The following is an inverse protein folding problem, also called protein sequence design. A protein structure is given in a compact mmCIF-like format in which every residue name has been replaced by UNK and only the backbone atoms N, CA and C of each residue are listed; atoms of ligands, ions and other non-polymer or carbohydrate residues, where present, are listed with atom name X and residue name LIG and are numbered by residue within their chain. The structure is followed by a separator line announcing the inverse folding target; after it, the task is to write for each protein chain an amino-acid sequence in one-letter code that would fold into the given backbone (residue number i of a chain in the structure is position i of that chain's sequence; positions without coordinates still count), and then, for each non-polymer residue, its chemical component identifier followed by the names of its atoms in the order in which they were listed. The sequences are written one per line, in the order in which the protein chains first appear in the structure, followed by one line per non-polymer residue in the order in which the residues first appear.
data_IF_581106057979
#
_entry.id   IF_581106057979
#
_cell.length_a   1.000
_cell.length_b   1.000
_cell.length_c   1.000
_cell.angle_alpha   90.00
_cell.angle_beta   90.00
_cell.angle_gamma   90.00
#
_symmetry.space_group_name_H-M   'P 1'
#
loop_
_entity.id
_entity.type
_entity.pdbx_description
1 polymer ?
#
# COMPACT_ATOMS: atom_id res chain seq x y z
N UNK A 1 63.67 -16.05 50.36
CA UNK A 1 62.14 -16.61 50.48
C UNK A 1 61.78 -16.52 51.54
N UNK A 2 60.69 -16.07 52.16
CA UNK A 2 59.82 -15.38 52.84
C UNK A 2 59.03 -16.17 53.20
N UNK A 3 59.56 -17.47 54.40
CA UNK A 3 57.94 -18.41 55.07
C UNK A 3 57.12 -18.29 55.31
N UNK A 4 55.99 -18.43 54.76
CA UNK A 4 54.57 -17.84 55.16
C UNK A 4 54.60 -18.63 56.47
N UNK A 5 53.96 -18.15 57.61
CA UNK A 5 54.23 -18.77 59.13
C UNK A 5 52.30 -18.93 59.34
N UNK A 6 52.14 -19.68 59.88
CA UNK A 6 50.85 -19.79 60.64
C UNK A 6 50.74 -20.02 61.97
N UNK A 7 49.71 -18.88 61.98
CA UNK A 7 49.49 -18.72 64.11
C UNK A 7 48.87 -19.54 64.66
N UNK A 8 49.08 -20.55 65.68
CA UNK A 8 48.65 -21.77 66.57
C UNK A 8 47.40 -20.39 67.41
N UNK A 9 46.32 -21.11 67.54
CA UNK A 9 45.07 -20.55 68.06
C UNK A 9 45.09 -20.87 69.76
N UNK A 10 45.74 -21.55 70.08
CA UNK A 10 45.80 -22.10 71.31
C UNK A 10 47.11 -21.30 71.94
N UNK A 11 48.11 -21.17 71.29
CA UNK A 11 49.71 -20.71 72.00
C UNK A 11 50.11 -19.87 71.46
N UNK A 12 49.51 -19.32 70.32
CA UNK A 12 49.69 -18.01 69.56
C UNK A 12 51.33 -18.10 68.82
N UNK A 13 51.93 -19.30 68.89
CA UNK A 13 53.29 -19.32 68.25
C UNK A 13 53.49 -19.22 66.64
N UNK A 14 54.09 -19.25 66.00
CA UNK A 14 54.24 -18.81 64.26
C UNK A 14 54.77 -20.49 64.22
N UNK A 15 54.33 -21.16 63.23
CA UNK A 15 54.63 -22.25 62.59
C UNK A 15 54.70 -22.36 61.37
N UNK A 16 55.14 -23.48 60.68
CA UNK A 16 55.81 -23.95 59.29
C UNK A 16 54.28 -23.46 58.63
N UNK A 17 53.88 -23.09 57.34
CA UNK A 17 52.72 -23.24 56.88
C UNK A 17 52.30 -24.77 56.26
N UNK A 18 53.37 -25.52 56.11
CA UNK A 18 53.11 -26.89 55.78
C UNK A 18 52.96 -27.79 56.93
N UNK A 19 52.80 -27.46 57.77
CA UNK A 19 52.35 -28.33 59.32
C UNK A 19 51.08 -28.28 59.27
N UNK A 20 50.28 -29.41 59.99
CA UNK A 20 49.22 -29.20 60.40
C UNK A 20 48.72 -29.07 61.95
N UNK A 21 49.60 -29.48 63.12
CA UNK A 21 49.63 -29.74 63.76
C UNK A 21 50.79 -28.49 64.89
N UNK A 22 50.52 -28.19 65.40
CA UNK A 22 51.55 -26.96 66.44
C UNK A 22 52.51 -27.96 67.00
N UNK A 23 53.59 -27.34 66.54
CA UNK A 23 55.03 -27.58 66.82
C UNK A 23 55.34 -27.84 68.81
N UNK A 24 54.24 -27.06 69.26
CA UNK A 24 54.78 -26.67 70.58
C UNK A 24 53.98 -27.06 71.46
N UNK A 25 51.98 -27.02 71.20
CA UNK A 25 50.97 -27.65 72.09
C UNK A 25 49.91 -28.85 71.39
N UNK A 26 50.79 -28.86 70.13
CA UNK A 26 50.11 -30.23 69.54
C UNK A 26 49.01 -29.77 68.75
N UNK A 27 48.35 -29.12 69.24
CA UNK A 27 46.91 -28.50 68.24
C UNK A 27 46.97 -28.18 67.32
N UNK A 28 45.60 -28.25 66.46
CA UNK A 28 45.20 -28.55 64.68
C UNK A 28 45.25 -27.21 64.39
N UNK A 29 46.27 -27.00 63.05
CA UNK A 29 46.58 -25.55 62.83
C UNK A 29 45.06 -25.13 61.53
N UNK A 30 44.52 -23.81 61.53
CA UNK A 30 43.98 -23.34 60.53
C UNK A 30 44.36 -22.78 59.33
N UNK A 31 44.26 -23.89 58.41
CA UNK A 31 44.58 -23.83 57.07
C UNK A 31 43.46 -23.00 56.05
N UNK A 32 42.06 -22.84 56.31
CA UNK A 32 41.42 -22.10 55.48
C UNK A 32 41.67 -20.47 55.00
N UNK A 33 43.03 -19.53 55.87
CA UNK A 33 43.28 -18.81 55.69
C UNK A 33 43.97 -18.79 54.56
N UNK A 34 44.94 -20.16 54.36
CA UNK A 34 45.83 -20.47 53.25
C UNK A 34 45.01 -20.49 51.33
N UNK A 35 43.66 -21.56 51.99
CA UNK A 35 42.99 -21.21 50.59
C UNK A 35 42.29 -20.59 50.22
N UNK A 36 41.65 -19.48 51.06
CA UNK A 36 41.05 -18.50 50.77
C UNK A 36 42.15 -17.52 49.80
N UNK A 37 43.56 -17.31 50.05
CA UNK A 37 44.27 -16.61 49.01
C UNK A 37 44.50 -16.86 47.39
N UNK A 38 44.27 -18.45 47.54
CA UNK A 38 44.44 -18.77 46.33
C UNK A 38 43.06 -18.63 45.57
N UNK A 39 41.55 -18.19 45.73
CA UNK A 39 40.89 -18.23 45.11
C UNK A 39 40.18 -16.32 44.59
N UNK A 40 41.30 -15.67 45.31
CA UNK A 40 40.94 -14.19 45.15
C UNK A 40 41.43 -14.21 43.45
N UNK A 41 40.74 -14.99 43.09
CA UNK A 41 41.05 -14.73 41.66
C UNK A 41 40.94 -13.24 41.27
N UNK A 42 42.05 -12.50 41.27
CA UNK A 42 41.89 -10.61 40.81
C UNK A 42 41.11 -10.77 38.99
N UNK A 43 39.88 -10.88 38.97
CA UNK A 43 39.55 -10.66 37.55
C UNK A 43 39.85 -9.56 36.91
N UNK A 44 40.68 -10.25 35.94
CA UNK A 44 41.22 -9.06 34.94
C UNK A 44 40.53 -7.66 34.14
N UNK A 45 40.82 -6.63 34.42
CA UNK A 45 40.25 -5.80 33.22
C UNK A 45 39.44 -6.34 31.77
N UNK A 46 40.95 -7.14 31.54
CA UNK A 46 40.05 -7.84 30.18
C UNK A 46 39.01 -8.47 30.13
N UNK A 47 38.93 -9.82 31.49
CA UNK A 47 37.94 -10.54 31.09
C UNK A 47 36.61 -9.45 31.31
N UNK A 48 36.78 -8.45 32.56
CA UNK A 48 35.89 -7.72 32.23
C UNK A 48 34.98 -7.24 31.58
N UNK A 49 36.05 -6.59 30.76
CA UNK A 49 35.76 -5.73 29.12
C UNK A 49 35.50 -7.22 27.83
N UNK A 50 35.94 -8.28 28.02
CA UNK A 50 35.24 -9.41 27.00
C UNK A 50 33.69 -9.45 27.45
N UNK A 51 33.35 -10.07 28.98
CA UNK A 51 31.82 -10.17 29.26
C UNK A 51 31.53 -8.48 28.82
N UNK A 52 31.80 -7.76 29.20
CA UNK A 52 31.33 -6.65 29.19
C UNK A 52 30.76 -6.12 27.25
N UNK A 53 31.86 -6.81 25.98
CA UNK A 53 31.56 -6.92 24.83
C UNK A 53 30.74 -7.92 24.47
N UNK A 54 30.60 -9.17 25.05
CA UNK A 54 29.53 -10.12 24.73
C UNK A 54 28.30 -10.29 24.97
N UNK A 55 27.63 -8.76 26.07
CA UNK A 55 26.99 -8.74 26.71
C UNK A 55 26.10 -7.44 25.42
N UNK A 56 27.21 -6.75 25.35
CA UNK A 56 26.77 -5.14 24.58
C UNK A 56 26.87 -6.32 22.98
N UNK A 57 26.72 -7.15 22.81
CA UNK A 57 26.62 -7.93 21.44
C UNK A 57 25.39 -8.72 21.60
N UNK A 58 24.92 -9.33 22.16
CA UNK A 58 23.69 -10.03 22.84
C UNK A 58 22.55 -8.53 22.87
N UNK A 59 22.75 -7.63 23.14
CA UNK A 59 21.75 -6.72 23.62
C UNK A 59 21.65 -6.21 22.07
N UNK A 60 22.75 -5.79 20.93
CA UNK A 60 22.70 -5.80 19.72
C UNK A 60 22.17 -6.60 18.77
N UNK A 61 22.28 -7.73 18.86
CA UNK A 61 21.47 -9.01 18.30
C UNK A 61 20.02 -8.90 18.88
N UNK A 62 19.20 -8.78 19.79
CA UNK A 62 18.27 -8.72 20.25
C UNK A 62 17.23 -7.12 19.55
N UNK A 63 18.33 -6.02 19.79
CA UNK A 63 17.39 -5.32 19.45
C UNK A 63 17.61 -4.80 17.69
N UNK A 64 18.56 -6.08 17.08
CA UNK A 64 18.48 -5.75 15.79
C UNK A 64 17.09 -7.10 15.62
N UNK A 65 17.36 -8.34 15.89
CA UNK A 65 15.86 -9.18 15.86
C UNK A 65 14.86 -8.26 16.33
N UNK A 66 14.22 -7.43 17.19
CA UNK A 66 13.75 -6.59 18.08
C UNK A 66 12.83 -5.36 16.49
N UNK A 67 13.79 -5.20 15.85
CA UNK A 67 14.31 -3.86 14.40
C UNK A 67 13.09 -4.66 13.92
N UNK A 68 13.85 -5.79 13.53
CA UNK A 68 13.06 -6.77 12.03
C UNK A 68 11.64 -6.91 12.39
N UNK A 69 11.22 -7.45 13.42
CA UNK A 69 10.12 -8.31 14.18
C UNK A 69 9.12 -6.66 14.25
N UNK A 70 9.67 -5.67 14.58
CA UNK A 70 8.39 -3.92 14.57
C UNK A 70 8.02 -3.63 13.22
N UNK A 71 9.14 -3.77 12.28
CA UNK A 71 9.49 -3.82 10.80
C UNK A 71 8.40 -4.41 10.42
N UNK A 72 8.65 -5.72 10.21
CA UNK A 72 7.78 -6.91 9.60
C UNK A 72 6.02 -6.72 10.43
N UNK A 73 6.00 -6.61 11.46
CA UNK A 73 5.34 -6.08 12.02
C UNK A 73 3.85 -4.59 11.51
N UNK A 74 4.82 -3.55 10.92
CA UNK A 74 4.03 -2.38 10.57
C UNK A 74 3.92 -2.70 9.17
N UNK A 75 4.94 -3.54 8.55
CA UNK A 75 4.71 -3.64 7.36
C UNK A 75 3.66 -4.84 6.70
N UNK A 76 2.84 -5.44 7.39
CA UNK A 76 2.01 -6.39 7.90
C UNK A 76 0.68 -5.48 7.77
N UNK A 77 0.46 -4.14 9.20
CA UNK A 77 -0.34 -3.66 9.18
C UNK A 77 -0.45 -2.62 8.11
N UNK A 78 0.42 -2.08 6.98
CA UNK A 78 0.35 -0.92 6.00
C UNK A 78 -0.07 -1.64 5.30
N UNK A 79 0.33 -3.23 4.93
CA UNK A 79 -0.28 -4.45 3.92
C UNK A 79 -1.66 -4.68 3.95
N UNK A 80 -1.91 -4.28 5.46
CA UNK A 80 -3.67 -5.24 5.32
C UNK A 80 -4.26 -3.62 5.22
N UNK A 81 -3.54 -2.70 5.98
CA UNK A 81 -4.33 -1.34 5.46
C UNK A 81 -5.04 -0.82 4.02
N UNK A 82 -3.40 -0.95 3.22
CA UNK A 82 -4.45 -0.94 1.86
C UNK A 82 -5.08 -2.19 1.41
N UNK A 83 -5.00 -2.98 1.32
CA UNK A 83 -5.85 -3.92 0.97
C UNK A 83 -7.49 -3.97 1.48
N UNK A 84 -7.54 -3.60 2.90
CA UNK A 84 -8.93 -2.77 2.94
C UNK A 84 -9.75 -1.83 2.34
N UNK A 85 -8.66 -0.72 1.58
CA UNK A 85 -8.70 0.66 0.92
C UNK A 85 -9.16 0.05 -0.28
N UNK A 86 -8.43 -1.11 -0.48
CA UNK A 86 -8.42 -1.43 -2.04
C UNK A 86 -10.20 -2.58 -2.34
N UNK A 87 -10.26 -2.95 -1.05
CA UNK A 87 -11.57 -3.64 -1.46
C UNK A 87 -13.08 -2.70 -0.70
N UNK A 88 -12.64 -1.47 -0.67
CA UNK A 88 -13.74 -0.61 0.07
C UNK A 88 -14.18 0.22 -1.48
N UNK A 89 -15.73 0.19 -1.09
CA UNK A 89 -16.22 0.74 -2.56
C UNK A 89 -15.96 2.09 -2.34
N UNK A 90 -15.66 3.19 -3.74
CA UNK A 90 -15.08 4.79 -4.07
C UNK A 90 -16.52 5.14 -4.01
N UNK A 91 -16.52 6.49 -3.31
CA UNK A 91 -18.00 6.81 -3.25
C UNK A 91 -18.79 6.74 -5.28
N UNK A 92 -19.85 6.03 -5.15
CA UNK A 92 -20.24 5.72 -6.53
C UNK A 92 -21.81 5.80 -6.21
N UNK A 93 -22.65 6.21 -7.01
CA UNK A 93 -23.87 6.40 -6.70
C UNK A 93 -24.40 4.16 -6.80
N UNK A 94 -25.21 4.06 -5.97
CA UNK A 94 -25.68 2.85 -6.11
C UNK A 94 -25.97 2.45 -7.47
N UNK A 95 -26.03 0.86 -7.33
CA UNK A 95 -26.78 0.34 -9.06
C UNK A 95 -28.25 0.66 -9.01
N UNK A 96 -28.74 1.13 -9.97
CA UNK A 96 -30.22 1.88 -10.28
C UNK A 96 -30.55 0.80 -11.36
N UNK A 97 -31.46 -0.01 -11.41
CA UNK A 97 -32.25 -0.76 -12.16
C UNK A 97 -32.52 0.16 -13.07
N UNK A 98 -32.18 0.47 -14.36
CA UNK A 98 -33.03 1.11 -15.12
C UNK A 98 -33.85 0.83 -15.97
N UNK A 99 -35.25 1.11 -15.99
CA UNK A 99 -36.25 0.48 -16.16
C UNK A 99 -36.94 1.90 -17.05
N UNK A 100 -36.26 2.95 -17.26
CA UNK A 100 -36.67 3.75 -18.33
C UNK A 100 -35.58 3.85 -19.55
N UNK A 101 -36.24 4.09 -20.84
CA UNK A 101 -35.51 3.95 -22.06
C UNK A 101 -34.77 4.80 -22.33
N UNK A 102 -33.69 4.64 -22.61
CA UNK A 102 -31.76 5.42 -22.78
C UNK A 102 -32.08 6.38 -23.41
N UNK A 103 -31.28 7.72 -23.10
CA UNK A 103 -31.77 8.62 -24.17
C UNK A 103 -30.82 8.08 -25.06
N UNK A 104 -31.34 9.00 -26.62
CA UNK A 104 -30.54 8.40 -28.04
C UNK A 104 -29.32 9.42 -28.00
N UNK A 105 -28.43 9.20 -27.03
CA UNK A 105 -27.14 10.31 -27.03
C UNK A 105 -26.55 10.01 -28.36
N UNK A 106 -26.20 9.23 -29.18
CA UNK A 106 -25.50 8.36 -30.61
C UNK A 106 -26.52 9.48 -31.74
N UNK A 107 -27.73 9.43 -31.03
CA UNK A 107 -28.66 9.87 -32.62
C UNK A 107 -28.43 11.52 -32.36
N UNK A 108 -28.38 11.85 -31.10
CA UNK A 108 -28.25 13.41 -31.02
C UNK A 108 -26.66 14.06 -31.68
N UNK A 109 -25.66 13.42 -31.35
CA UNK A 109 -24.29 13.55 -31.65
C UNK A 109 -24.37 13.12 -33.28
N UNK A 110 -24.56 12.29 -33.66
CA UNK A 110 -25.03 12.25 -35.32
C UNK A 110 -25.61 13.76 -36.14
N UNK A 111 -26.57 14.04 -35.26
CA UNK A 111 -27.05 15.66 -35.56
C UNK A 111 -26.52 16.03 -35.67
N UNK A 112 -26.10 16.90 -34.30
CA UNK A 112 -24.67 17.87 -34.39
C UNK A 112 -24.09 17.97 -34.84
N UNK A 113 -23.22 16.81 -35.64
CA UNK A 113 -22.25 16.57 -36.42
C UNK A 113 -22.43 16.86 -37.56
N UNK A 114 -23.57 16.60 -38.25
CA UNK A 114 -24.16 16.70 -39.40
C UNK A 114 -24.64 18.28 -39.72
N UNK A 115 -25.25 19.17 -38.70
CA UNK A 115 -25.60 20.58 -39.06
C UNK A 115 -24.36 20.94 -39.27
N UNK A 116 -25.23 21.87 -40.58
CA UNK A 116 -24.04 22.83 -41.02
C UNK A 116 -23.97 24.29 -39.96
N UNK A 117 -25.06 24.44 -39.07
CA UNK A 117 -24.82 25.54 -38.22
C UNK A 117 -23.87 25.20 -36.66
N UNK A 118 -23.30 25.83 -36.29
CA UNK A 118 -22.69 26.05 -35.10
C UNK A 118 -23.66 25.64 -33.97
N UNK A 119 -23.64 24.98 -33.02
CA UNK A 119 -24.64 23.83 -32.27
C UNK A 119 -24.04 23.55 -31.09
N UNK A 120 -24.74 23.64 -30.39
CA UNK A 120 -24.35 23.10 -28.77
C UNK A 120 -25.15 22.22 -28.23
N UNK A 121 -25.24 21.33 -27.36
CA UNK A 121 -25.72 20.40 -26.87
C UNK A 121 -25.20 20.11 -25.59
N UNK A 122 -26.11 19.94 -24.63
CA UNK A 122 -25.99 19.23 -23.27
C UNK A 122 -26.85 18.40 -22.31
N UNK A 123 -25.79 17.27 -22.06
CA UNK A 123 -26.12 15.85 -21.17
C UNK A 123 -26.02 16.08 -19.79
N UNK A 124 -26.71 15.25 -19.37
CA UNK A 124 -26.70 15.47 -17.49
C UNK A 124 -25.65 14.20 -17.28
N UNK A 125 -25.02 14.67 -16.73
CA UNK A 125 -24.50 12.64 -16.04
C UNK A 125 -25.49 11.66 -16.06
N UNK A 126 -26.41 11.83 -15.94
CA UNK A 126 -27.36 10.72 -15.40
C UNK A 126 -27.98 10.01 -16.50
N UNK A 127 -28.17 11.38 -17.88
CA UNK A 127 -28.25 10.38 -19.12
C UNK A 127 -27.44 9.72 -19.94
N UNK A 128 -26.16 10.14 -19.40
CA UNK A 128 -24.56 9.56 -20.01
C UNK A 128 -24.37 8.24 -19.69
N UNK A 129 -24.90 7.98 -17.62
CA UNK A 129 -24.69 7.13 -17.54
C UNK A 129 -25.88 6.14 -17.87
N UNK A 130 -27.10 6.42 -17.74
CA UNK A 130 -28.70 5.64 -18.66
C UNK A 130 -27.72 4.67 -19.78
N UNK A 131 -26.99 5.65 -20.90
CA UNK A 131 -26.84 5.67 -22.07
C UNK A 131 -25.43 4.42 -21.84
N UNK A 132 -24.62 4.69 -20.93
CA UNK A 132 -23.41 3.79 -20.80
C UNK A 132 -23.92 2.67 -20.61
N UNK A 133 -24.56 2.43 -19.63
CA UNK A 133 -24.87 1.16 -18.80
C UNK A 133 -25.64 0.32 -19.88
N UNK A 134 -26.76 1.27 -20.89
CA UNK A 134 -26.83 0.46 -22.23
C UNK A 134 -26.32 -0.27 -22.87
N UNK A 135 -25.14 0.42 -23.23
CA UNK A 135 -24.29 0.15 -24.33
C UNK A 135 -23.16 -1.39 -23.61
N UNK A 136 -22.53 -0.44 -22.61
CA UNK A 136 -21.98 -1.65 -21.98
C UNK A 136 -22.45 -3.46 -21.77
N UNK A 137 -23.93 -3.14 -21.27
CA UNK A 137 -24.36 -4.36 -21.23
C UNK A 137 -24.72 -4.64 -22.33
N UNK A 138 -24.41 -4.29 -23.14
CA UNK A 138 -24.72 -5.07 -24.86
C UNK A 138 -23.26 -5.57 -25.07
N UNK A 139 -22.28 -4.87 -24.76
CA UNK A 139 -20.76 -4.66 -24.89
C UNK A 139 -20.61 -6.14 -23.86
N UNK A 140 -21.08 -6.57 -23.10
CA UNK A 140 -20.70 -7.57 -22.08
C UNK A 140 -19.62 -8.14 -22.30
N UNK A 141 -19.88 -9.22 -23.00
CA UNK A 141 -19.10 -10.52 -23.15
C UNK A 141 -17.77 -9.91 -23.83
N UNK A 142 -17.92 -8.30 -24.28
CA UNK A 142 -16.45 -8.00 -24.40
C UNK A 142 -15.28 -7.96 -23.43
N UNK A 143 -16.37 -7.23 -22.30
CA UNK A 143 -15.90 -7.08 -21.13
C UNK A 143 -15.70 -7.71 -19.72
N UNK A 144 -16.19 -9.15 -20.23
CA UNK A 144 -16.02 -10.06 -19.15
C UNK A 144 -14.43 -11.03 -19.27
N UNK A 145 -13.70 -11.05 -18.33
CA UNK A 145 -12.52 -12.10 -18.23
C UNK A 145 -12.68 -13.25 -17.26
N UNK A 146 -11.88 -13.87 -17.28
CA UNK A 146 -11.54 -15.22 -16.43
C UNK A 146 -11.59 -14.44 -14.98
N UNK A 147 -11.94 -15.04 -14.25
CA UNK A 147 -12.53 -14.88 -12.54
C UNK A 147 -12.67 -13.18 -12.74
N UNK A 148 -12.86 -12.33 -13.57
CA UNK A 148 -13.34 -10.63 -13.39
C UNK A 148 -14.47 -10.67 -14.07
N UNK A 149 -15.57 -10.64 -13.35
CA UNK A 149 -16.99 -10.06 -14.24
C UNK A 149 -16.64 -8.74 -14.46
N UNK A 150 -17.59 -8.17 -15.64
CA UNK A 150 -18.31 -6.83 -15.98
C UNK A 150 -19.02 -6.69 -15.06
N UNK A 151 -19.44 -5.73 -14.36
CA UNK A 151 -20.78 -5.19 -13.53
C UNK A 151 -21.67 -4.34 -14.31
N UNK A 152 -20.72 -2.74 -13.94
CA UNK A 152 -20.80 -1.74 -14.35
C UNK A 152 -19.88 -0.54 -15.02
N UNK A 153 -19.96 0.29 -15.46
CA UNK A 153 -18.81 1.47 -15.64
C UNK A 153 -20.19 2.59 -15.46
N UNK A 154 -19.54 3.73 -14.80
CA UNK A 154 -19.98 4.86 -14.01
C UNK A 154 -19.11 5.77 -14.23
N UNK A 155 -20.00 7.00 -15.26
CA UNK A 155 -18.93 8.41 -15.44
C UNK A 155 -19.23 9.04 -14.29
N UNK A 156 -18.47 10.14 -13.94
CA UNK A 156 -18.71 11.75 -12.67
C UNK A 156 -18.33 12.85 -13.53
N UNK A 157 -18.91 13.70 -13.86
CA UNK A 157 -18.60 14.91 -14.30
C UNK A 157 -18.33 15.75 -13.32
N UNK A 158 -17.13 16.52 -13.16
CA UNK A 158 -16.77 17.62 -12.35
C UNK A 158 -15.94 19.00 -13.27
N UNK A 159 -16.20 19.94 -12.84
CA UNK A 159 -15.63 20.81 -13.86
C UNK A 159 -14.33 20.50 -14.35
N UNK A 160 -13.48 20.41 -15.59
CA UNK A 160 -12.41 20.36 -16.62
C UNK A 160 -12.29 18.53 -15.70
N UNK A 161 -13.17 18.12 -15.49
CA UNK A 161 -12.58 16.25 -15.08
C UNK A 161 -14.09 15.31 -15.65
N UNK A 162 -13.87 14.52 -15.89
CA UNK A 162 -14.06 12.97 -16.42
C UNK A 162 -13.75 12.29 -15.41
N UNK A 163 -14.44 11.56 -14.48
CA UNK A 163 -13.97 10.66 -13.84
C UNK A 163 -14.62 9.13 -14.63
N UNK A 164 -13.71 8.23 -14.77
CA UNK A 164 -14.61 7.22 -15.20
C UNK A 164 -14.35 6.29 -13.87
N UNK A 165 -15.20 5.24 -13.55
CA UNK A 165 -15.19 4.37 -12.62
C UNK A 165 -15.94 2.77 -13.07
N UNK A 166 -15.21 1.76 -12.67
CA UNK A 166 -15.71 0.64 -13.52
C UNK A 166 -15.64 -0.32 -12.00
N UNK A 167 -17.08 -1.18 -12.04
CA UNK A 167 -16.85 -2.29 -10.77
C UNK A 167 -17.06 -3.44 -11.55
N UNK A 168 -16.31 -4.40 -11.12
CA UNK A 168 -15.89 -5.82 -11.85
C UNK A 168 -16.48 -6.57 -10.42
N UNK A 169 -16.60 -8.16 -10.29
CA UNK A 169 -17.18 -8.84 -9.55
C UNK A 169 -15.54 -9.84 -10.14
N UNK A 170 -14.38 -10.43 -8.80
CA UNK A 170 -13.87 -12.04 -8.31
C UNK A 170 -14.12 -12.75 -7.63
N UNK A 171 -14.89 -13.65 -7.54
CA UNK A 171 -15.33 -14.14 -6.80
C UNK A 171 -16.78 -14.16 -6.31
N UNK A 172 -17.61 -13.34 -6.82
CA UNK A 172 -18.80 -12.82 -6.14
C UNK A 172 -18.09 -11.13 -5.45
N UNK A 173 -17.16 -10.82 -5.24
CA UNK A 173 -16.24 -9.44 -3.91
C UNK A 173 -16.48 -8.24 -5.34
N UNK A 174 -16.90 -7.11 -5.61
CA UNK A 174 -16.74 -6.09 -6.38
C UNK A 174 -15.65 -6.01 -6.01
N UNK A 175 -15.02 -4.84 -7.04
CA UNK A 175 -13.73 -4.57 -7.13
C UNK A 175 -13.42 -3.53 -7.78
N UNK A 176 -13.51 -2.31 -7.35
CA UNK A 176 -13.74 -0.87 -8.07
C UNK A 176 -12.27 -0.22 -8.84
N UNK A 177 -11.98 0.18 -10.21
CA UNK A 177 -11.21 1.10 -10.17
C UNK A 177 -11.29 2.35 -10.86
N UNK A 178 -10.72 3.25 -10.75
CA UNK A 178 -11.65 4.58 -11.11
C UNK A 178 -10.20 5.16 -11.80
N UNK A 179 -10.60 6.60 -12.69
CA UNK A 179 -9.69 7.23 -12.88
C UNK A 179 -10.14 8.67 -13.28
N UNK A 180 -9.55 10.13 -13.33
CA UNK A 180 -9.65 11.02 -13.18
C UNK A 180 -9.23 11.71 -14.95
N UNK A 181 -9.69 12.02 -15.68
CA UNK A 181 -9.17 12.50 -17.30
C UNK A 181 -9.32 13.83 -17.38
N UNK A 182 -8.53 14.25 -18.29
CA UNK A 182 -8.76 15.81 -18.74
C UNK A 182 -9.46 15.15 -20.49
N UNK A 183 -10.21 16.04 -20.55
CA UNK A 183 -10.78 15.53 -21.67
C UNK A 183 -11.09 17.12 -22.58
N UNK A 184 -9.99 16.77 -23.73
CA UNK A 184 -10.22 17.75 -24.67
C UNK A 184 -10.10 17.40 -26.31
N UNK A 185 -10.51 17.94 -27.30
CA UNK A 185 -10.38 18.14 -28.63
C UNK A 185 -9.40 19.02 -28.97
N UNK A 186 -8.48 18.30 -29.54
CA UNK A 186 -7.14 18.51 -30.31
C UNK A 186 -6.70 17.98 -31.72
N UNK A 187 -6.35 18.78 -32.88
CA UNK A 187 -7.01 18.48 -33.94
C UNK A 187 -7.74 17.55 -34.29
N UNK A 188 -8.63 17.88 -34.38
CA UNK A 188 -10.08 17.05 -34.96
C UNK A 188 -10.18 16.10 -33.78
N UNK A 189 -9.37 15.45 -32.88
CA UNK A 189 -9.43 13.80 -31.88
C UNK A 189 -9.29 14.32 -30.57
N UNK A 190 -10.76 13.96 -30.03
CA UNK A 190 -10.82 13.99 -28.50
C UNK A 190 -9.33 12.78 -27.83
N UNK A 191 -8.81 13.91 -27.11
CA UNK A 191 -7.42 13.24 -26.73
C UNK A 191 -8.32 13.02 -24.90
N UNK A 192 -8.47 12.15 -24.29
CA UNK A 192 -8.04 11.92 -22.45
C UNK A 192 -6.95 11.97 -21.95
N UNK A 193 -6.88 12.43 -20.73
CA UNK A 193 -5.27 12.27 -20.97
C UNK A 193 -5.72 11.90 -19.55
N UNK A 194 -5.14 10.89 -18.80
CA UNK A 194 -5.24 10.63 -17.19
C UNK A 194 -4.59 11.70 -16.32
N UNK A 195 -5.29 11.90 -15.14
CA UNK A 195 -5.08 13.07 -13.85
C UNK A 195 -4.53 12.14 -12.60
N UNK A 196 -5.63 11.07 -12.71
CA UNK A 196 -5.13 10.81 -11.74
C UNK A 196 -5.99 8.95 -11.54
N UNK A 197 -5.41 7.83 -10.89
CA UNK A 197 -6.28 7.19 -11.11
C UNK A 197 -6.26 5.95 -9.45
N UNK A 198 -7.18 5.11 -9.93
CA UNK A 198 -7.63 4.54 -8.26
C UNK A 198 -7.38 3.40 -8.17
N UNK A 199 -7.33 1.71 -7.09
CA UNK A 199 -8.10 0.60 -6.90
C UNK A 199 -8.62 0.55 -5.73
N UNK A 200 -9.87 0.61 -5.91
CA UNK A 200 -11.20 1.38 -4.36
C UNK A 200 -10.50 2.70 -3.89
N UNK A 201 -10.22 2.24 -3.04
CA UNK A 201 -9.81 4.06 -2.52
C UNK A 201 -8.49 4.46 -2.38
N UNK A 202 -7.84 3.23 -3.05
CA UNK A 202 -6.38 3.39 -2.47
C UNK A 202 -5.66 3.93 -4.14
N UNK A 203 -5.53 5.21 -4.06
CA UNK A 203 -4.59 5.85 -5.20
C UNK A 203 -3.28 5.47 -5.84
N UNK A 204 -3.71 4.95 -7.26
CA UNK A 204 -2.40 4.62 -7.90
C UNK A 204 -0.96 5.81 -7.90
N UNK A 205 -0.29 5.50 -7.90
CA UNK A 205 1.22 6.39 -7.64
C UNK A 205 1.18 6.61 -8.98
N UNK A 206 1.76 8.54 -8.86
CA UNK A 206 1.86 8.95 -10.37
C UNK A 206 3.10 8.35 -11.25
N UNK A 207 3.87 8.03 -10.96
CA UNK A 207 4.95 7.04 -11.44
C UNK A 207 4.34 5.44 -12.49
N UNK A 208 3.62 5.32 -11.66
CA UNK A 208 2.80 3.85 -12.24
C UNK A 208 1.68 4.04 -12.90
N UNK A 209 1.16 5.46 -13.35
CA UNK A 209 0.02 5.77 -13.79
C UNK A 209 0.17 5.39 -15.36
N UNK A 210 1.20 6.01 -15.90
CA UNK A 210 1.26 5.60 -17.49
C UNK A 210 1.07 3.92 -17.76
N UNK A 211 1.20 2.51 -16.96
CA UNK A 211 1.19 1.69 -16.89
C UNK A 211 -0.16 1.57 -16.64
N UNK A 212 -1.04 2.17 -15.74
CA UNK A 212 -2.28 1.44 -15.29
C UNK A 212 -3.59 1.50 -16.27
N UNK A 213 -2.99 1.97 -17.79
CA UNK A 213 -3.97 2.04 -18.88
C UNK A 213 -4.78 0.35 -18.72
N UNK A 214 -4.35 -0.05 -18.67
CA UNK A 214 -4.94 -1.95 -18.85
C UNK A 214 -5.97 -2.15 -17.91
N UNK A 215 -6.29 -0.98 -17.13
CA UNK A 215 -7.50 -1.40 -15.93
C UNK A 215 -8.61 -0.84 -16.98
N UNK A 216 -8.81 0.44 -17.98
CA UNK A 216 -10.26 0.04 -18.75
C UNK A 216 -9.11 -0.07 -20.10
N UNK A 217 -8.60 -0.81 -20.75
CA UNK A 217 -8.11 -0.53 -22.13
C UNK A 217 -9.61 -1.58 -23.14
N UNK A 218 -10.43 -2.22 -22.54
CA UNK A 218 -11.56 -3.05 -23.02
C UNK A 218 -12.53 -2.59 -22.98
N UNK A 219 -13.10 -1.57 -21.99
CA UNK A 219 -14.35 -0.81 -21.82
C UNK A 219 -14.18 0.23 -23.25
N UNK A 220 -12.61 1.42 -23.36
CA UNK A 220 -11.91 1.86 -24.24
C UNK A 220 -12.14 1.42 -25.53
N UNK A 221 -12.11 -0.23 -25.46
CA UNK A 221 -11.78 -0.84 -27.10
C UNK A 221 -13.50 -1.15 -26.98
N UNK A 222 -14.75 -1.56 -26.22
CA UNK A 222 -15.58 -1.60 -26.42
C UNK A 222 -16.17 -0.66 -27.09
N UNK A 223 -15.78 0.75 -26.80
CA UNK A 223 -16.74 1.78 -27.23
C UNK A 223 -15.97 2.70 -28.01
N UNK A 224 -15.28 1.99 -28.89
CA UNK A 224 -14.58 2.73 -30.08
C UNK A 224 -15.48 3.05 -31.32
N UNK A 225 -16.85 2.55 -31.46
CA UNK A 225 -17.87 3.52 -32.32
C UNK A 225 -18.30 5.01 -31.97
N UNK A 226 -18.66 4.94 -30.56
CA UNK A 226 -18.37 6.44 -29.59
C UNK A 226 -17.70 7.19 -29.41
N UNK A 227 -15.81 7.12 -29.52
CA UNK A 227 -15.27 7.31 -29.80
C UNK A 227 -14.95 8.00 -31.12
N UNK A 228 -15.14 7.45 -32.18
CA UNK A 228 -15.25 7.65 -33.57
C UNK A 228 -16.41 8.70 -33.75
N UNK A 229 -17.54 8.63 -32.84
CA UNK A 229 -18.43 9.99 -33.49
C UNK A 229 -18.21 10.92 -32.36
N UNK A 230 -17.32 10.70 -31.03
CA UNK A 230 -16.72 12.19 -30.59
C UNK A 230 -15.80 12.96 -30.98
N UNK A 231 -14.58 12.52 -31.89
CA UNK A 231 -13.54 12.79 -33.03
C UNK A 231 -14.10 13.50 -33.97
N UNK A 232 -15.41 13.74 -34.15
CA UNK A 232 -16.34 14.44 -34.87
C UNK A 232 -16.47 15.63 -34.03
N UNK A 233 -16.81 16.09 -33.35
CA UNK A 233 -17.12 17.08 -32.36
C UNK A 233 -16.05 18.10 -32.24
N UNK A 234 -16.77 19.40 -32.19
CA UNK A 234 -15.74 20.49 -32.19
C UNK A 234 -15.14 20.81 -30.95
N UNK A 235 -16.26 20.99 -30.01
CA UNK A 235 -16.05 20.96 -28.46
C UNK A 235 -15.91 19.90 -27.71
N UNK A 236 -15.54 19.51 -26.24
CA UNK A 236 -16.54 18.89 -25.25
C UNK A 236 -15.89 20.08 -23.80
N UNK A 237 -16.80 19.94 -23.07
CA UNK A 237 -16.52 21.06 -22.28
C UNK A 237 -17.61 20.32 -21.02
N UNK A 238 -16.24 19.93 -19.87
CA UNK A 238 -16.94 19.17 -18.56
C UNK A 238 -17.40 20.16 -17.70
N UNK A 239 -19.10 20.33 -16.88
CA UNK A 239 -19.46 20.49 -16.18
C UNK A 239 -19.36 20.12 -14.45
N UNK A 240 -19.66 20.69 -13.53
CA UNK A 240 -20.71 19.99 -12.77
C UNK A 240 -22.35 19.36 -12.90
N UNK A 241 -22.03 17.66 -12.88
CA UNK A 241 -22.96 16.89 -13.25
C UNK A 241 -23.30 16.85 -15.01
N UNK A 242 -22.69 17.86 -15.78
CA UNK A 242 -22.98 18.27 -17.58
C UNK A 242 -21.84 17.99 -17.89
N UNK A 243 -22.24 17.61 -19.44
CA UNK A 243 -21.05 17.10 -20.13
C UNK A 243 -21.90 18.37 -21.81
N UNK A 244 -21.22 19.08 -21.96
CA UNK A 244 -21.21 20.28 -23.56
C UNK A 244 -20.55 19.38 -24.49
N UNK A 245 -21.36 19.55 -25.46
CA UNK A 245 -20.72 18.77 -26.61
C UNK A 245 -20.99 20.01 -27.82
N UNK A 246 -20.32 20.53 -28.52
CA UNK A 246 -20.61 21.73 -29.80
C UNK A 246 -19.84 21.15 -30.83
N UNK A 247 -20.51 21.27 -31.99
CA UNK A 247 -19.74 21.27 -33.61
C UNK A 247 -19.28 22.41 -33.86
N UNK A 248 -18.34 22.12 -34.47
CA UNK A 248 -17.43 22.93 -35.55
C UNK A 248 -18.29 23.38 -36.57
N UNK A 249 -18.48 24.94 -36.75
CA UNK A 249 -18.61 25.05 -38.31
C UNK A 249 -17.87 24.56 -39.23
N UNK A 250 -18.97 24.01 -39.75
CA UNK A 250 -18.34 23.79 -41.26
C UNK A 250 -17.91 24.45 -42.52
#
# INVERSE_FOLDING_TARGET
ATSIQLTCPECQRGNEAERIYCHDCGARLDRSVLANRKTAKIETAEELHKRMRGMFSQRRIKARLALFKTVKILLAACAAAALVEILLPPDVPPAVKTETLPPQINLSLETLTESRQPQTMQFSEEDVNAYLGNVMKHKKEKLEHPLLAFERAILGFTEGNCRMTMERSIFGYSIFTSGDYDVQVKDGKVRATPKSAAIGRMPIHPSVLPYARFLFSDAVAAMDREHKLLNKVGSIQMHDKMVEVSSTAQ
#
